data_IF_450728101604
#
_entry.id   IF_450728101604
#
_cell.length_a   1.000
_cell.length_b   1.000
_cell.length_c   1.000
_cell.angle_alpha   90.00
_cell.angle_beta   90.00
_cell.angle_gamma   90.00
#
_symmetry.space_group_name_H-M   'P 1'
#
loop_
_entity.id
_entity.type
_entity.pdbx_description
1 polymer ?
#
# COMPACT_ATOMS: atom_id res chain seq x y z
N UNK A 1 -37.17 -15.70 19.01
CA UNK A 1 -37.73 -16.40 17.66
C UNK A 1 -35.84 -15.93 16.98
N UNK A 2 -34.86 -16.44 17.27
CA UNK A 2 -34.14 -17.17 16.64
C UNK A 2 -34.29 -17.62 14.75
N UNK A 3 -33.58 -16.76 14.12
CA UNK A 3 -33.71 -16.37 13.13
C UNK A 3 -32.51 -17.54 12.12
N UNK A 4 -32.56 -18.68 11.92
CA UNK A 4 -31.60 -19.70 11.88
C UNK A 4 -31.47 -19.27 10.44
N UNK A 5 -29.78 -19.32 10.19
CA UNK A 5 -29.52 -18.95 9.04
C UNK A 5 -29.26 -20.27 8.33
N UNK A 6 -30.63 -19.88 7.33
CA UNK A 6 -30.48 -20.86 6.06
C UNK A 6 -28.79 -21.45 5.47
N UNK A 7 -28.59 -22.61 5.40
CA UNK A 7 -27.10 -23.27 5.12
C UNK A 7 -27.56 -23.97 3.77
N UNK A 8 -26.89 -23.88 2.84
CA UNK A 8 -26.97 -24.82 1.69
C UNK A 8 -25.39 -25.37 1.37
N UNK A 9 -25.58 -26.51 1.71
CA UNK A 9 -23.91 -27.22 1.44
C UNK A 9 -23.87 -27.79 0.03
N UNK A 10 -22.92 -27.33 -0.70
CA UNK A 10 -22.36 -27.49 -2.41
C UNK A 10 -21.80 -28.64 -2.12
N UNK A 11 -20.54 -28.52 -1.72
CA UNK A 11 -19.64 -29.26 -1.45
C UNK A 11 -18.67 -29.57 -0.34
N UNK A 12 -18.17 -30.12 0.29
CA UNK A 12 -17.10 -30.18 1.64
C UNK A 12 -16.66 -28.70 1.49
N UNK A 13 -16.24 -28.42 0.41
CA UNK A 13 -15.41 -26.96 0.32
C UNK A 13 -16.23 -25.58 -0.36
N UNK A 14 -17.59 -26.17 -0.30
CA UNK A 14 -17.87 -24.91 -0.65
C UNK A 14 -19.50 -24.94 -0.05
N UNK A 15 -20.10 -24.08 0.47
CA UNK A 15 -21.55 -23.50 1.20
C UNK A 15 -21.76 -22.25 0.82
N UNK A 16 -23.18 -22.57 0.97
CA UNK A 16 -24.08 -20.78 0.69
C UNK A 16 -24.66 -20.56 2.14
N UNK A 17 -24.45 -19.32 2.55
CA UNK A 17 -25.08 -19.16 3.50
C UNK A 17 -25.86 -17.81 3.85
N UNK A 18 -27.37 -17.32 3.98
CA UNK A 18 -27.85 -16.76 4.34
C UNK A 18 -28.41 -15.72 5.72
N UNK A 19 -27.97 -14.33 5.47
CA UNK A 19 -28.16 -13.92 7.09
C UNK A 19 -29.36 -13.55 7.43
N UNK A 20 -29.41 -13.21 8.49
CA UNK A 20 -31.00 -13.52 8.87
C UNK A 20 -31.71 -11.83 8.39
N UNK A 21 -30.76 -10.65 8.24
CA UNK A 21 -31.03 -9.32 7.48
C UNK A 21 -30.62 -9.39 6.28
N UNK A 22 -30.01 -10.60 5.84
CA UNK A 22 -29.59 -10.29 4.17
C UNK A 22 -30.83 -11.11 3.26
N UNK A 23 -30.83 -10.30 1.95
CA UNK A 23 -31.72 -10.88 1.11
C UNK A 23 -30.55 -11.65 -0.02
N UNK A 24 -29.46 -11.55 0.10
CA UNK A 24 -28.16 -12.02 -0.66
C UNK A 24 -27.49 -13.15 -0.16
N UNK A 25 -27.42 -14.13 -1.03
CA UNK A 25 -26.39 -15.51 -0.38
C UNK A 25 -25.00 -14.59 -0.49
N UNK A 26 -23.95 -15.43 0.59
CA UNK A 26 -22.90 -15.38 0.75
C UNK A 26 -22.40 -16.84 0.70
N UNK A 27 -21.29 -17.46 -0.17
CA UNK A 27 -20.43 -17.79 -0.44
C UNK A 27 -19.41 -18.25 0.78
N UNK A 28 -18.95 -18.78 0.84
CA UNK A 28 -18.14 -19.59 2.18
C UNK A 28 -16.88 -20.77 1.30
N UNK A 29 -15.89 -20.64 1.22
CA UNK A 29 -14.96 -21.73 0.10
C UNK A 29 -13.70 -21.67 1.25
N UNK A 30 -13.64 -22.63 1.67
CA UNK A 30 -12.47 -23.79 2.19
C UNK A 30 -11.30 -23.41 1.05
N UNK A 31 -10.23 -23.12 1.84
CA UNK A 31 -9.14 -22.57 0.84
C UNK A 31 -7.65 -23.92 1.23
N UNK A 32 -6.83 -24.22 -0.05
CA UNK A 32 -6.10 -24.74 0.77
C UNK A 32 -5.26 -24.98 1.88
N UNK A 33 -5.10 -23.83 2.73
CA UNK A 33 -4.54 -23.30 3.81
C UNK A 33 -5.22 -24.10 4.85
N UNK A 34 -6.66 -24.00 4.45
CA UNK A 34 -7.65 -24.84 5.99
C UNK A 34 -8.35 -23.81 6.06
N UNK A 35 -8.48 -22.18 5.66
CA UNK A 35 -9.10 -21.42 6.01
C UNK A 35 -10.34 -21.27 5.19
N UNK A 36 -11.35 -20.34 5.65
CA UNK A 36 -12.57 -20.17 5.14
C UNK A 36 -12.87 -19.00 4.71
N UNK A 37 -13.01 -18.68 3.47
CA UNK A 37 -12.55 -17.26 2.27
C UNK A 37 -14.53 -17.32 2.53
N UNK A 38 -14.93 -16.08 2.90
CA UNK A 38 -16.47 -15.50 2.68
C UNK A 38 -15.95 -14.62 1.77
N UNK A 39 -17.66 -14.84 1.14
CA UNK A 39 -17.94 -13.44 0.08
C UNK A 39 -19.86 -13.36 -0.37
N UNK A 40 -19.87 -12.15 -0.55
CA UNK A 40 -20.96 -11.49 -1.22
C UNK A 40 -21.25 -12.35 -2.53
N UNK A 41 -22.40 -13.10 -2.92
CA UNK A 41 -22.73 -13.24 -4.05
C UNK A 41 -23.30 -12.47 -5.04
N UNK A 42 -23.86 -11.45 -4.74
CA UNK A 42 -24.53 -10.36 -4.77
C UNK A 42 -26.07 -10.34 -5.18
N UNK A 43 -26.75 -12.03 -5.47
CA UNK A 43 -27.70 -12.67 -5.75
C UNK A 43 -28.49 -12.95 -4.56
N UNK A 44 -29.68 -13.04 -4.88
CA UNK A 44 -30.39 -13.74 -3.98
C UNK A 44 -30.84 -15.22 -4.53
N UNK A 45 -30.82 -15.22 -5.60
CA UNK A 45 -30.77 -16.97 -6.62
C UNK A 45 -29.85 -17.59 -6.24
N UNK A 46 -30.21 -19.04 -6.01
CA UNK A 46 -29.69 -19.70 -5.38
C UNK A 46 -28.64 -20.46 -6.40
N UNK A 47 -29.17 -20.88 -7.60
CA UNK A 47 -28.70 -21.16 -9.01
C UNK A 47 -27.41 -20.20 -9.26
N UNK A 48 -27.68 -19.28 -9.38
CA UNK A 48 -26.65 -18.02 -9.45
C UNK A 48 -25.16 -17.83 -8.51
N UNK A 49 -26.23 -18.10 -7.08
CA UNK A 49 -24.76 -17.60 -6.23
C UNK A 49 -24.13 -19.34 -5.74
N UNK A 50 -24.43 -20.54 -5.94
CA UNK A 50 -23.84 -21.57 -6.47
C UNK A 50 -23.27 -21.49 -7.80
N UNK A 51 -23.15 -21.01 -8.68
CA UNK A 51 -22.59 -20.98 -10.03
C UNK A 51 -21.54 -19.60 -9.54
N UNK A 52 -21.85 -18.05 -8.81
CA UNK A 52 -20.44 -17.63 -8.27
C UNK A 52 -19.62 -18.51 -7.34
N UNK A 53 -19.67 -19.29 -6.73
CA UNK A 53 -19.22 -19.87 -5.49
C UNK A 53 -18.48 -21.07 -6.12
N UNK A 54 -19.07 -21.90 -6.91
CA UNK A 54 -17.88 -22.79 -7.68
C UNK A 54 -16.91 -22.18 -8.71
N UNK A 55 -17.43 -20.76 -9.63
CA UNK A 55 -16.25 -20.01 -10.58
C UNK A 55 -15.41 -19.57 -9.17
N UNK A 56 -15.57 -19.12 -8.47
CA UNK A 56 -14.51 -18.64 -7.27
C UNK A 56 -13.45 -19.73 -6.87
N UNK A 57 -14.12 -20.89 -6.22
CA UNK A 57 -13.69 -21.58 -6.03
C UNK A 57 -12.77 -22.86 -7.03
N UNK A 58 -12.50 -22.58 -8.21
CA UNK A 58 -11.95 -23.16 -9.51
C UNK A 58 -11.26 -22.41 -9.79
N UNK A 59 -11.43 -21.22 -9.61
CA UNK A 59 -10.39 -20.06 -10.04
C UNK A 59 -9.07 -20.04 -8.96
N UNK A 60 -9.83 -20.23 -7.61
CA UNK A 60 -8.58 -20.37 -6.56
C UNK A 60 -7.79 -21.68 -6.91
N UNK A 61 -8.18 -22.85 -6.90
CA UNK A 61 -7.56 -24.10 -7.21
C UNK A 61 -6.60 -23.79 -8.11
N UNK A 62 -7.24 -23.31 -9.56
CA UNK A 62 -5.85 -22.64 -10.68
C UNK A 62 -5.17 -21.65 -10.21
N UNK A 63 -5.46 -20.85 -9.38
CA UNK A 63 -4.11 -20.01 -8.92
C UNK A 63 -3.49 -21.11 -8.27
N UNK A 64 -3.78 -21.73 -6.76
CA UNK A 64 -2.73 -22.35 -6.12
C UNK A 64 -1.82 -23.13 -7.45
N UNK A 65 -2.93 -23.75 -8.09
CA UNK A 65 -1.44 -24.95 -9.06
C UNK A 65 -0.74 -24.19 -9.76
N UNK A 66 -0.69 -22.62 -9.96
CA UNK A 66 -0.25 -21.62 -10.88
C UNK A 66 0.82 -20.90 -9.62
N UNK A 67 1.05 -21.69 -8.57
CA UNK A 67 1.58 -20.95 -7.29
C UNK A 67 1.39 -19.70 -7.23
N UNK A 68 0.09 -18.95 -7.21
CA UNK A 68 -0.59 -17.61 -7.37
C UNK A 68 -1.43 -17.73 -6.10
N UNK A 69 -1.43 -16.45 -4.74
CA UNK A 69 -2.61 -16.53 -4.02
C UNK A 69 -4.11 -16.99 -4.12
N UNK A 70 -4.47 -17.96 -3.76
CA UNK A 70 -5.87 -18.11 -3.67
C UNK A 70 -6.91 -17.61 -3.62
N UNK A 71 -6.66 -16.40 -2.78
CA UNK A 71 -7.72 -14.80 -2.57
C UNK A 71 -6.65 -13.17 -2.59
N UNK A 72 -7.15 -12.60 -2.90
CA UNK A 72 -6.38 -11.40 -2.96
C UNK A 72 -7.26 -10.33 -1.45
N UNK A 73 -6.95 -9.23 -1.59
CA UNK A 73 -7.40 -8.58 -0.76
C UNK A 73 -7.50 -6.58 -1.93
N UNK A 74 -8.53 -5.84 -1.39
CA UNK A 74 -8.89 -4.65 -2.20
C UNK A 74 -7.60 -4.01 -1.46
N UNK A 75 -6.94 -3.04 -2.45
CA UNK A 75 -5.55 -1.90 -2.29
C UNK A 75 -5.66 -1.40 -1.01
N UNK A 76 -7.49 -0.54 -0.60
CA UNK A 76 -7.55 -0.10 0.79
C UNK A 76 -7.21 -0.31 1.52
N UNK A 77 -8.07 -1.65 1.83
CA UNK A 77 -7.43 -2.99 3.38
C UNK A 77 -6.06 -2.75 3.20
N UNK A 78 -5.43 -3.32 2.36
CA UNK A 78 -3.79 -3.38 2.80
C UNK A 78 -3.36 -2.41 2.90
N UNK A 79 -3.38 -1.10 1.99
CA UNK A 79 -2.53 0.47 2.63
C UNK A 79 -3.05 0.72 3.94
N UNK A 80 -3.69 0.12 4.51
CA UNK A 80 -4.99 0.36 5.95
C UNK A 80 -3.90 -0.12 6.84
N UNK A 81 -3.56 -0.96 6.46
CA UNK A 81 -2.66 -2.18 7.77
C UNK A 81 -0.99 -1.52 7.20
N UNK A 82 -0.69 -1.06 6.45
CA UNK A 82 0.90 -0.40 6.32
C UNK A 82 0.91 0.48 6.88
N UNK A 83 -0.10 1.62 6.44
CA UNK A 83 -0.20 2.79 7.21
C UNK A 83 -0.50 2.51 8.67
N UNK A 84 -1.14 2.22 9.24
CA UNK A 84 -1.47 1.62 10.83
C UNK A 84 0.02 1.23 11.35
N UNK A 85 0.67 -0.11 10.87
CA UNK A 85 1.84 0.00 11.06
C UNK A 85 2.99 1.04 11.49
N UNK A 86 2.58 1.52 10.59
CA UNK A 86 4.21 2.57 10.38
C UNK A 86 3.40 3.79 11.37
N UNK A 87 2.24 3.81 11.70
CA UNK A 87 1.82 5.13 12.49
C UNK A 87 1.75 4.43 13.86
N UNK A 88 1.80 3.39 13.95
CA UNK A 88 2.01 2.73 15.65
C UNK A 88 3.56 2.67 16.17
N UNK A 89 4.26 2.69 15.04
CA UNK A 89 5.84 3.00 14.95
C UNK A 89 6.47 3.72 15.25
N UNK A 90 5.98 4.83 14.52
CA UNK A 90 5.62 6.45 15.16
C UNK A 90 5.57 6.77 16.71
N UNK A 91 4.70 6.35 17.10
CA UNK A 91 3.98 6.41 18.25
C UNK A 91 4.81 5.68 19.17
N UNK A 92 5.39 4.63 18.84
CA UNK A 92 6.28 3.95 20.09
C UNK A 92 7.63 4.87 19.97
N UNK A 93 8.04 5.78 19.34
CA UNK A 93 9.24 6.27 19.16
C UNK A 93 10.49 5.85 18.36
N UNK A 94 10.14 4.56 17.47
CA UNK A 94 11.08 3.75 16.84
C UNK A 94 10.70 3.95 15.27
N UNK A 95 9.96 4.62 15.02
CA UNK A 95 9.21 4.91 13.27
C UNK A 95 10.57 6.27 13.01
N UNK A 96 10.79 5.55 11.64
CA UNK A 96 11.34 6.60 10.93
C UNK A 96 10.73 7.78 10.39
N UNK A 97 11.03 9.06 10.61
CA UNK A 97 10.76 10.45 10.46
C UNK A 97 9.89 10.60 9.04
N UNK A 98 10.66 9.94 7.87
CA UNK A 98 9.65 9.63 6.83
C UNK A 98 8.82 8.88 6.46
N UNK A 99 8.06 8.17 7.56
CA UNK A 99 6.65 7.72 7.92
C UNK A 99 5.72 8.41 7.28
N UNK A 100 5.53 9.74 7.92
CA UNK A 100 4.38 10.60 7.93
C UNK A 100 4.55 10.76 6.20
N UNK A 101 5.34 10.78 5.80
CA UNK A 101 5.44 11.47 4.16
C UNK A 101 4.75 10.35 3.43
N UNK A 102 5.04 8.66 4.13
CA UNK A 102 4.72 7.60 3.33
C UNK A 102 2.98 7.63 3.45
N UNK A 103 2.63 8.36 4.79
CA UNK A 103 1.26 8.08 5.36
C UNK A 103 0.92 9.13 4.49
N UNK A 104 1.27 10.18 3.94
CA UNK A 104 0.33 11.07 3.48
C UNK A 104 0.44 10.82 1.89
N UNK A 105 1.21 10.34 1.51
CA UNK A 105 1.09 9.36 -0.47
C UNK A 105 0.35 8.47 0.00
N UNK A 106 0.31 7.91 0.66
CA UNK A 106 -0.63 6.27 1.21
C UNK A 106 -2.46 7.18 0.95
N UNK A 107 -2.26 8.35 1.72
CA UNK A 107 -3.65 8.86 2.11
C UNK A 107 -4.23 9.85 0.71
N UNK A 108 -3.59 10.11 0.41
CA UNK A 108 -3.91 11.63 -0.32
C UNK A 108 -3.62 11.23 -1.96
N UNK A 109 -3.19 10.03 -2.29
CA UNK A 109 -2.50 9.92 -3.47
C UNK A 109 -3.30 8.41 -3.71
N UNK A 110 -2.41 7.08 -3.08
CA UNK A 110 -2.52 5.86 -3.55
C UNK A 110 -4.19 5.16 -3.57
N UNK A 111 -4.95 5.92 -1.77
CA UNK A 111 -5.86 4.95 -1.77
C UNK A 111 -7.05 5.41 -2.54
N UNK A 112 -7.27 6.75 -2.80
CA UNK A 112 -8.22 7.78 -4.22
C UNK A 112 -7.93 7.35 -5.39
N UNK A 113 -6.68 6.65 -5.67
CA UNK A 113 -6.42 5.50 -7.03
C UNK A 113 -6.88 4.32 -7.17
N UNK A 114 -5.98 3.94 -5.97
CA UNK A 114 -5.96 2.43 -6.50
C UNK A 114 -7.09 1.93 -5.14
N UNK A 115 -7.51 2.14 -4.56
CA UNK A 115 -8.82 1.91 -3.34
C UNK A 115 -9.59 0.84 -3.72
N UNK A 116 -9.95 0.96 -4.78
CA UNK A 116 -11.54 -0.10 -5.42
C UNK A 116 -10.74 -1.17 -5.68
N UNK A 117 -9.15 -1.47 -6.26
CA UNK A 117 -8.67 -1.91 -7.23
C UNK A 117 -8.76 -3.46 -5.91
N UNK A 118 -8.14 -4.33 -6.70
CA UNK A 118 -7.48 -6.11 -5.80
C UNK A 118 -5.92 -5.46 -6.30
N UNK A 119 -5.56 -6.13 -5.07
CA UNK A 119 -4.04 -5.73 -4.58
C UNK A 119 -3.26 -6.32 -5.82
N UNK A 120 -3.48 -7.80 -6.52
CA UNK A 120 -2.81 -8.77 -7.14
C UNK A 120 -2.94 -8.02 -8.35
N UNK A 121 -4.35 -7.01 -8.66
CA UNK A 121 -4.44 -6.56 -9.92
C UNK A 121 -3.43 -5.36 -10.41
N UNK A 122 -2.66 -4.90 -9.38
CA UNK A 122 -1.41 -3.39 -9.91
C UNK A 122 -0.88 -4.31 -10.46
N UNK A 123 -0.54 -3.67 -11.78
CA UNK A 123 0.99 -4.21 -12.45
C UNK A 123 1.16 -2.79 -13.32
N UNK A 124 2.10 -3.33 -13.95
CA UNK A 124 3.25 -1.90 -14.88
C UNK A 124 1.92 -0.85 -15.36
N UNK A 125 1.14 -1.19 -16.51
CA UNK A 125 0.25 -0.79 -16.68
C UNK A 125 -0.45 0.39 -16.15
N UNK A 126 -1.38 -0.08 -14.69
CA UNK A 126 -1.76 0.66 -13.62
C UNK A 126 -1.07 1.78 -13.22
N UNK A 127 0.21 1.01 -12.84
CA UNK A 127 1.68 2.31 -12.52
C UNK A 127 1.96 3.66 -12.97
N UNK A 128 1.73 3.17 -14.64
CA UNK A 128 2.02 4.25 -15.56
C UNK A 128 0.39 5.10 -15.53
N UNK A 129 -0.98 4.53 -15.25
CA UNK A 129 -1.59 5.34 -15.20
C UNK A 129 -2.03 6.34 -13.81
N UNK A 130 -1.23 5.09 -13.13
CA UNK A 130 -1.53 6.30 -11.79
C UNK A 130 -0.18 7.54 -11.54
N UNK A 131 0.82 7.39 -12.57
CA UNK A 131 1.63 8.62 -12.83
C UNK A 131 1.11 9.58 -13.31
N UNK A 132 0.27 9.23 -14.86
CA UNK A 132 -0.21 10.68 -15.01
C UNK A 132 -0.94 11.23 -14.55
N UNK A 133 -1.95 10.11 -13.81
CA UNK A 133 -3.18 10.72 -12.68
C UNK A 133 -2.50 11.56 -11.58
N UNK A 134 -1.39 10.99 -11.09
CA UNK A 134 -0.27 11.79 -9.77
C UNK A 134 -0.29 13.38 -10.46
N UNK A 135 0.37 13.67 -11.24
CA UNK A 135 0.61 14.68 -11.74
C UNK A 135 -0.05 15.40 -12.60
N UNK A 136 -1.44 15.05 -12.63
CA UNK A 136 -2.45 16.14 -13.12
C UNK A 136 -3.02 16.36 -12.04
N UNK A 137 -3.37 15.67 -10.83
CA UNK A 137 -3.86 16.15 -9.56
C UNK A 137 -2.59 17.00 -8.70
N UNK A 138 -1.20 16.97 -8.94
CA UNK A 138 -0.53 17.39 -8.69
C UNK A 138 -0.24 18.87 -9.19
N UNK A 139 -1.08 19.32 -10.13
CA UNK A 139 -0.96 20.29 -11.44
C UNK A 139 0.67 20.21 -11.42
N UNK A 140 1.51 19.98 -11.52
CA UNK A 140 2.77 19.54 -12.14
C UNK A 140 3.44 18.37 -11.92
N UNK A 141 4.77 18.00 -12.63
CA UNK A 141 5.24 17.01 -12.95
C UNK A 141 6.31 16.86 -11.28
N UNK A 142 5.80 15.45 -10.91
CA UNK A 142 6.55 15.55 -9.87
C UNK A 142 7.99 15.26 -9.85
N UNK A 143 8.93 16.02 -8.75
CA UNK A 143 10.07 15.84 -8.68
C UNK A 143 10.98 14.28 -8.35
N UNK A 144 11.86 14.02 -8.40
CA UNK A 144 12.25 12.57 -8.35
C UNK A 144 12.32 11.92 -7.01
N UNK A 145 12.51 12.80 -5.92
CA UNK A 145 12.59 12.52 -4.63
C UNK A 145 11.42 12.06 -4.17
N UNK A 146 9.84 13.22 -4.37
CA UNK A 146 8.43 12.58 -4.80
C UNK A 146 8.13 11.43 -4.93
N UNK A 147 8.44 11.54 -6.05
CA UNK A 147 8.15 9.91 -6.69
C UNK A 147 9.38 8.64 -5.83
N UNK A 148 10.42 8.92 -5.14
CA UNK A 148 11.21 8.20 -4.35
C UNK A 148 10.29 7.72 -3.37
N UNK A 149 9.59 8.96 -2.22
CA UNK A 149 8.82 8.55 -1.62
C UNK A 149 7.73 7.84 -1.44
N UNK A 150 6.82 7.82 -2.90
CA UNK A 150 5.86 7.52 -2.99
C UNK A 150 5.99 5.83 -3.41
N UNK A 151 7.30 5.62 -4.10
CA UNK A 151 7.85 4.30 -4.70
C UNK A 151 8.45 3.09 -3.01
N UNK A 152 8.81 4.05 -2.56
CA UNK A 152 9.31 3.51 -0.72
C UNK A 152 7.73 3.35 -0.45
N UNK A 153 6.46 4.14 -0.05
CA UNK A 153 4.68 3.63 0.26
C UNK A 153 5.05 2.76 -0.27
N UNK A 154 4.47 2.63 -1.58
CA UNK A 154 4.26 1.50 -2.80
C UNK A 154 4.89 -0.15 -2.06
N UNK A 155 5.91 0.15 -1.55
CA UNK A 155 6.83 -0.90 -1.17
C UNK A 155 6.32 -1.55 0.09
N UNK A 156 6.06 -0.73 0.84
CA UNK A 156 5.69 -0.99 2.44
C UNK A 156 4.24 -1.85 2.13
N UNK A 157 3.32 -1.16 1.50
CA UNK A 157 1.96 -1.46 1.38
C UNK A 157 2.49 -3.28 0.31
N UNK A 158 2.79 -3.19 -0.46
CA UNK A 158 3.62 -4.73 -1.14
C UNK A 158 3.61 -5.69 -0.01
N UNK A 159 5.04 -5.21 0.59
CA UNK A 159 5.37 -6.34 1.92
C UNK A 159 4.74 -6.43 2.91
N UNK A 160 3.42 -5.74 3.09
CA UNK A 160 2.33 -6.35 4.25
C UNK A 160 1.55 -6.62 3.27
N UNK A 161 1.11 -6.85 1.89
CA UNK A 161 1.09 -8.15 1.20
C UNK A 161 1.30 -9.46 1.37
N UNK A 162 2.66 -9.44 0.45
CA UNK A 162 3.32 -10.41 0.26
C UNK A 162 3.89 -11.36 1.60
N UNK A 163 4.18 -10.40 3.13
CA UNK A 163 3.62 -11.18 4.07
C UNK A 163 2.59 -11.53 4.94
N UNK A 164 1.06 -11.06 4.00
CA UNK A 164 0.47 -11.64 4.46
C UNK A 164 -0.29 -12.75 3.36
N UNK A 165 0.82 -13.25 2.77
CA UNK A 165 -0.06 -14.10 1.41
C UNK A 165 -1.08 -13.86 0.44
N UNK A 166 -1.34 -12.33 0.26
CA UNK A 166 -2.21 -12.02 -0.60
C UNK A 166 -1.86 -11.59 -1.96
N UNK A 167 0.04 -11.58 -2.61
CA UNK A 167 0.10 -11.25 -3.06
C UNK A 167 1.63 -12.39 -3.08
N UNK A 168 2.40 -12.83 -4.46
CA UNK A 168 3.65 -13.33 -4.36
C UNK A 168 4.71 -12.62 -4.85
N UNK A 169 6.07 -12.56 -4.43
CA UNK A 169 6.97 -11.65 -4.95
C UNK A 169 6.74 -12.03 -7.20
N UNK A 170 6.11 -12.84 -7.41
CA UNK A 170 5.93 -13.05 -8.93
C UNK A 170 5.29 -11.79 -9.89
N UNK A 171 4.39 -11.74 -8.75
CA UNK A 171 2.83 -10.87 -9.24
C UNK A 171 3.08 -8.95 -8.60
N UNK A 172 4.22 -9.07 -7.94
CA UNK A 172 4.78 -7.65 -7.31
C UNK A 172 5.11 -6.65 -8.71
N UNK A 173 4.29 -5.28 -9.03
CA UNK A 173 4.89 -4.83 -9.89
C UNK A 173 6.38 -3.84 -9.53
N UNK A 174 7.32 -4.33 -10.76
CA UNK A 174 8.37 -3.57 -11.12
C UNK A 174 8.26 -1.75 -10.46
N UNK A 175 8.53 -0.99 -9.57
CA UNK A 175 8.49 0.23 -9.39
C UNK A 175 9.16 1.29 -10.04
N UNK A 176 8.77 2.15 -10.94
CA UNK A 176 9.95 3.08 -11.79
C UNK A 176 9.67 4.50 -11.29
N UNK A 177 10.85 5.36 -11.76
CA UNK A 177 11.20 6.68 -11.32
C UNK A 177 11.39 7.45 -12.73
N UNK A 178 10.75 8.19 -13.24
CA UNK A 178 10.10 9.18 -14.10
C UNK A 178 10.08 10.49 -13.92
N UNK A 179 10.36 11.27 -12.73
CA UNK A 179 10.56 12.26 -12.07
C UNK A 179 11.76 13.13 -12.35
N UNK A 180 11.32 14.04 -12.47
CA UNK A 180 12.23 15.47 -12.81
C UNK A 180 13.66 15.48 -11.18
N UNK A 181 14.70 15.23 -12.12
CA UNK A 181 15.92 15.54 -11.63
C UNK A 181 15.93 16.89 -11.29
N UNK A 182 16.74 16.85 -9.66
CA UNK A 182 17.05 18.09 -9.52
C UNK A 182 18.33 18.16 -9.74
N UNK A 183 19.09 19.81 -10.14
CA UNK A 183 20.22 19.57 -10.55
C UNK A 183 21.11 19.58 -9.34
N UNK A 184 22.11 18.73 -9.64
CA UNK A 184 23.39 18.73 -8.16
C UNK A 184 23.67 20.35 -8.03
N UNK A 185 23.65 20.29 -6.23
CA UNK A 185 24.31 21.43 -6.07
C UNK A 185 25.35 21.05 -6.36
N UNK A 186 26.29 22.41 -6.46
CA UNK A 186 27.59 22.61 -6.93
C UNK A 186 27.99 21.89 -5.65
N UNK A 187 29.43 21.76 -5.96
CA UNK A 187 30.37 21.27 -4.41
C UNK A 187 31.00 23.10 -4.15
N UNK A 188 31.31 23.35 -3.09
CA UNK A 188 32.44 24.42 -3.15
C UNK A 188 33.61 24.15 -3.77
N UNK A 189 33.93 25.45 -4.03
CA UNK A 189 35.42 25.19 -4.73
C UNK A 189 36.67 25.14 -3.36
N UNK A 190 37.69 24.77 -3.37
CA UNK A 190 38.42 24.99 -2.64
C UNK A 190 38.49 26.08 -2.04
N UNK A 191 38.46 27.59 -2.85
CA UNK A 191 38.74 28.50 -2.36
C UNK A 191 37.41 29.24 -1.85
N UNK A 192 36.21 28.68 -1.96
CA UNK A 192 34.81 29.09 -1.52
C UNK A 192 34.84 28.06 0.06
N UNK A 193 35.40 27.44 0.33
CA UNK A 193 35.24 26.13 0.99
C UNK A 193 36.65 26.85 2.43
N UNK A 194 37.89 27.38 1.83
CA UNK A 194 38.59 27.95 2.97
C UNK A 194 37.99 29.36 2.88
N UNK A 195 36.86 30.56 2.23
CA UNK A 195 36.36 31.63 2.70
C UNK A 195 35.71 31.54 3.66
N UNK A 196 34.68 30.75 3.90
CA UNK A 196 34.00 30.14 4.34
C UNK A 196 34.50 29.79 5.90
N UNK A 197 35.76 29.07 6.30
CA UNK A 197 36.27 28.54 6.72
C UNK A 197 36.61 29.39 7.79
N UNK A 198 37.77 30.21 7.21
CA UNK A 198 38.01 31.52 7.49
C UNK A 198 37.01 32.60 8.35
N UNK A 199 35.80 32.58 7.59
CA UNK A 199 34.79 33.63 7.90
C UNK A 199 34.46 33.42 9.34
N UNK A 200 33.93 31.57 9.69
CA UNK A 200 33.36 31.36 10.28
C UNK A 200 34.50 31.03 11.64
N UNK A 201 35.77 30.63 11.59
CA UNK A 201 36.73 31.10 12.48
C UNK A 201 36.67 32.49 13.26
N UNK A 202 37.13 33.32 12.13
CA UNK A 202 36.57 34.87 13.12
C UNK A 202 35.21 35.50 13.49
N UNK A 203 33.90 34.82 13.14
CA UNK A 203 32.77 35.09 13.78
C UNK A 203 32.89 34.17 15.21
N UNK A 204 33.93 33.11 15.00
CA UNK A 204 33.57 31.87 16.22
C UNK A 204 34.88 33.21 17.43
N UNK A 205 35.95 33.60 17.19
CA UNK A 205 36.87 34.57 17.77
C UNK A 205 36.20 35.72 18.59
N UNK A 206 35.48 36.62 17.32
CA UNK A 206 34.41 37.53 17.84
C UNK A 206 33.48 37.71 18.93
N UNK A 207 32.77 36.49 18.71
CA UNK A 207 31.98 36.26 19.86
C UNK A 207 32.29 35.21 21.24
N UNK A 208 33.65 34.90 21.32
CA UNK A 208 34.28 34.76 22.39
C UNK A 208 34.69 35.81 23.02
N UNK A 209 35.03 36.86 22.27
CA UNK A 209 35.23 38.52 22.66
C UNK A 209 34.13 39.29 23.05
N UNK A 210 33.05 39.11 22.72
CA UNK A 210 31.92 39.59 23.18
C UNK A 210 31.08 39.26 24.62
N UNK A 211 31.68 37.66 24.67
CA UNK A 211 31.15 36.86 26.30
C UNK A 211 32.11 37.30 27.29
N UNK A 212 33.52 37.38 26.84
CA UNK A 212 34.27 37.68 27.91
C UNK A 212 34.06 39.78 28.02
N UNK A 213 33.24 40.21 27.71
CA UNK A 213 33.09 41.70 28.12
C UNK A 213 32.02 41.97 28.62
N UNK A 214 31.03 41.29 28.74
CA UNK A 214 29.95 41.36 29.44
C UNK A 214 29.81 40.21 30.52
N UNK A 215 30.55 40.53 31.99
CA UNK A 215 30.73 39.79 32.89
C UNK A 215 28.99 39.54 33.71
#
# INVERSE_FOLDING_TARGET
MSGGSEIIVISENVRLDKRARSTKWQARIKLASGEWHRFSTQTNDVEKATEAALKFYYTADDRLKNNLPQSTRKFKRVAEFARDRMQAELNAGGGKVSYKDYIAAIDRYMIPFFGKWDIGSINLAALKQYDEWRAKKMRRQPAHSTINTHNTAFGRIFDEAEGRGWITGSIRPTLFNKGKKANSRGSFSKDEYEFIYKNLELARQNAKCQSARNP
#
